data_IF_042975653970
#
_entry.id   IF_042975653970
#
_cell.length_a   1.000
_cell.length_b   1.000
_cell.length_c   1.000
_cell.angle_alpha   90.00
_cell.angle_beta   90.00
_cell.angle_gamma   90.00
#
_symmetry.space_group_name_H-M   'P 1'
#
loop_
_entity.id
_entity.type
_entity.pdbx_description
1 polymer ?
#
# COMPACT_ATOMS: atom_id res chain seq x y z
N UNK A 1 12.97 14.79 -32.16
CA UNK A 1 13.18 15.12 -30.97
C UNK A 1 11.72 15.08 -30.92
N UNK A 2 11.46 13.61 -30.76
CA UNK A 2 9.67 13.34 -31.19
C UNK A 2 9.12 13.41 -29.52
N UNK A 3 8.26 14.17 -29.20
CA UNK A 3 7.40 14.47 -27.80
C UNK A 3 6.76 12.85 -27.72
N UNK A 4 7.06 12.82 -26.21
CA UNK A 4 6.64 11.98 -25.90
C UNK A 4 4.93 11.90 -25.75
N UNK A 5 4.46 11.06 -26.93
CA UNK A 5 2.75 11.03 -26.50
C UNK A 5 2.89 10.14 -25.21
N UNK A 6 2.51 10.62 -24.00
CA UNK A 6 2.07 9.52 -23.06
C UNK A 6 0.64 8.57 -23.48
N UNK A 7 0.52 7.40 -23.79
CA UNK A 7 -0.42 6.77 -24.40
C UNK A 7 -1.62 6.81 -23.48
N UNK A 8 -2.77 7.37 -23.73
CA UNK A 8 -4.10 8.18 -23.24
C UNK A 8 -4.41 6.83 -22.01
N UNK A 9 -4.27 5.66 -22.20
CA UNK A 9 -4.68 4.87 -21.37
C UNK A 9 -3.64 4.77 -20.17
N UNK A 10 -2.18 4.63 -20.19
CA UNK A 10 -1.16 5.15 -19.36
C UNK A 10 -1.44 6.24 -18.87
N UNK A 11 -1.85 7.11 -19.04
CA UNK A 11 -2.14 8.74 -18.63
C UNK A 11 -3.05 8.07 -16.99
N UNK A 12 -4.28 7.65 -17.65
CA UNK A 12 -5.49 7.46 -16.91
C UNK A 12 -5.21 6.80 -15.84
N UNK A 13 -4.04 5.03 -16.03
CA UNK A 13 -4.02 4.22 -14.40
C UNK A 13 -2.81 5.45 -13.53
N UNK A 14 -2.24 6.25 -14.35
CA UNK A 14 -1.21 6.75 -14.23
C UNK A 14 -1.74 7.95 -12.61
N UNK A 15 -2.75 8.30 -13.02
CA UNK A 15 -3.73 9.43 -12.94
C UNK A 15 -4.38 8.98 -11.38
N UNK A 16 -4.89 7.66 -11.66
CA UNK A 16 -5.79 6.88 -10.32
C UNK A 16 -4.71 6.39 -9.43
N UNK A 17 -3.57 5.97 -9.93
CA UNK A 17 -2.06 5.88 -8.86
C UNK A 17 -1.89 7.35 -8.22
N UNK A 18 -1.45 7.95 -8.64
CA UNK A 18 -1.20 9.36 -7.94
C UNK A 18 -2.30 10.15 -6.87
N UNK A 19 -3.76 9.74 -7.79
CA UNK A 19 -5.51 10.19 -6.57
C UNK A 19 -5.05 9.36 -5.45
N UNK A 20 -4.60 7.93 -5.67
CA UNK A 20 -4.66 6.77 -4.72
C UNK A 20 -3.43 6.94 -3.32
N UNK A 21 -2.19 7.64 -3.90
CA UNK A 21 -1.13 8.46 -3.75
C UNK A 21 -1.64 9.97 -2.40
N UNK A 22 -2.18 10.37 -3.16
CA UNK A 22 -2.83 11.41 -2.63
C UNK A 22 -3.33 11.31 -1.56
N UNK A 23 -5.05 10.85 -1.79
CA UNK A 23 -6.24 10.34 -0.62
C UNK A 23 -5.14 9.96 0.81
N UNK A 24 -3.72 8.95 0.25
CA UNK A 24 -3.53 8.43 1.37
C UNK A 24 -2.57 9.36 2.55
N UNK A 25 -1.90 9.95 1.45
CA UNK A 25 -1.09 11.49 1.99
C UNK A 25 -2.02 12.41 2.83
N UNK A 26 -2.75 12.46 2.08
CA UNK A 26 -4.23 13.35 2.80
C UNK A 26 -4.84 13.01 4.00
N UNK A 27 -5.21 11.69 3.90
CA UNK A 27 -5.51 10.92 5.16
C UNK A 27 -4.09 10.94 6.42
N UNK A 28 -2.95 11.05 6.46
CA UNK A 28 -1.86 10.94 7.66
C UNK A 28 -1.78 12.78 7.68
N UNK A 29 -1.64 13.38 6.81
CA UNK A 29 -1.82 14.78 7.32
C UNK A 29 -2.77 15.47 8.06
N UNK A 30 -4.07 14.73 7.99
CA UNK A 30 -5.36 15.04 8.41
C UNK A 30 -5.26 14.75 10.24
N UNK A 31 -5.18 13.40 10.10
CA UNK A 31 -4.92 12.61 11.10
C UNK A 31 -4.34 13.01 12.42
N UNK A 32 -2.98 13.94 11.66
CA UNK A 32 -2.08 14.61 12.85
C UNK A 32 -2.10 16.19 12.98
N UNK A 33 -2.96 16.49 11.84
CA UNK A 33 -3.29 18.41 11.87
C UNK A 33 -4.52 18.96 12.13
N UNK A 34 -5.21 17.83 12.03
CA UNK A 34 -6.77 18.39 12.72
C UNK A 34 -7.22 18.06 13.68
N UNK A 35 -7.71 18.90 14.63
CA UNK A 35 -8.37 18.62 15.77
C UNK A 35 -10.03 17.94 15.46
N UNK A 36 -10.23 16.17 16.22
CA UNK A 36 -10.68 15.58 15.92
C UNK A 36 -12.32 16.35 15.95
N UNK A 37 -13.30 16.33 15.03
CA UNK A 37 -14.18 16.88 15.32
C UNK A 37 -15.47 16.10 14.62
N UNK A 38 -16.54 15.55 14.82
CA UNK A 38 -17.69 15.10 14.30
C UNK A 38 -17.97 15.24 12.88
N UNK A 39 -18.15 16.35 12.60
CA UNK A 39 -18.46 17.26 10.84
C UNK A 39 -17.46 16.96 10.64
N UNK A 40 -15.93 17.16 10.80
CA UNK A 40 -15.07 17.14 9.98
C UNK A 40 -14.68 15.31 9.98
N UNK A 41 -14.95 14.13 10.25
CA UNK A 41 -14.81 13.54 10.21
C UNK A 41 -15.93 12.98 8.98
N UNK A 42 -17.57 13.01 9.31
CA UNK A 42 -17.75 12.67 8.65
C UNK A 42 -17.84 13.46 6.81
N UNK A 43 -17.09 14.29 7.11
CA UNK A 43 -17.10 15.07 5.84
C UNK A 43 -15.79 14.21 4.89
N UNK A 44 -14.66 13.85 6.07
CA UNK A 44 -13.38 13.03 5.52
C UNK A 44 -14.15 11.93 4.50
N UNK A 45 -14.85 11.08 5.15
CA UNK A 45 -15.65 9.98 5.08
C UNK A 45 -16.20 10.43 3.60
N UNK A 46 -16.95 11.32 3.30
CA UNK A 46 -17.42 11.29 2.36
C UNK A 46 -16.88 11.77 1.05
N UNK A 47 -15.56 12.82 1.23
CA UNK A 47 -14.70 12.58 0.59
C UNK A 47 -13.90 11.44 0.10
N UNK A 48 -13.63 10.71 0.50
CA UNK A 48 -12.55 9.44 0.59
C UNK A 48 -13.62 8.15 -0.33
N UNK A 49 -14.89 8.18 0.21
CA UNK A 49 -15.82 7.10 -0.83
C UNK A 49 -16.00 8.02 -1.74
N UNK A 50 -16.11 9.21 -2.15
CA UNK A 50 -16.25 9.91 -3.77
C UNK A 50 -14.53 9.71 -4.51
N UNK A 51 -13.60 9.73 -3.46
CA UNK A 51 -12.10 9.61 -4.38
C UNK A 51 -12.31 7.58 -4.75
N UNK A 52 -13.08 6.74 -3.70
CA UNK A 52 -13.04 5.72 -4.40
C UNK A 52 -13.52 5.12 -5.70
N UNK A 53 -14.81 5.95 -5.84
CA UNK A 53 -15.79 5.84 -6.69
C UNK A 53 -14.80 6.48 -8.41
N UNK A 54 -14.16 7.49 -8.30
CA UNK A 54 -13.59 7.94 -9.22
C UNK A 54 -12.35 7.48 -9.69
N UNK A 55 -11.92 6.83 -8.59
CA UNK A 55 -10.87 5.90 -8.91
C UNK A 55 -11.08 4.26 -9.39
N UNK A 56 -12.13 4.05 -8.68
CA UNK A 56 -13.07 2.71 -9.71
C UNK A 56 -13.15 3.14 -11.26
N UNK A 57 -13.68 4.44 -11.39
CA UNK A 57 -14.17 4.75 -12.51
C UNK A 57 -13.29 4.49 -13.37
N UNK A 58 -11.92 5.30 -12.91
CA UNK A 58 -10.35 5.51 -14.25
C UNK A 58 -9.87 4.24 -14.36
N UNK A 59 -10.08 3.47 -13.47
CA UNK A 59 -9.26 1.52 -13.15
C UNK A 59 -10.08 1.16 -14.07
N UNK A 60 -11.52 1.07 -14.02
CA UNK A 60 -12.29 0.30 -15.03
C UNK A 60 -12.40 0.44 -16.68
N UNK A 61 -11.70 1.90 -16.85
CA UNK A 61 -11.36 2.22 -18.23
C UNK A 61 -10.09 1.85 -18.63
N UNK A 62 -9.59 1.30 -17.92
CA UNK A 62 -7.68 1.15 -18.35
C UNK A 62 -7.87 -0.06 -19.70
N UNK A 63 -7.40 -0.22 -20.28
CA UNK A 63 -6.94 -0.71 -21.67
C UNK A 63 -5.73 -1.40 -21.49
N UNK A 64 -4.99 -1.23 -20.52
CA UNK A 64 -3.62 -1.65 -19.79
C UNK A 64 -3.75 -3.08 -18.83
N UNK A 65 -3.50 -4.06 -19.19
CA UNK A 65 -3.92 -5.20 -18.10
C UNK A 65 -2.83 -4.78 -17.07
N UNK A 66 -1.42 -4.65 -17.10
CA UNK A 66 -0.62 -4.57 -16.13
C UNK A 66 -0.68 -3.62 -15.54
N UNK A 67 -0.88 -2.01 -16.00
CA UNK A 67 -1.42 -0.66 -15.40
C UNK A 67 -2.63 -0.81 -14.23
N UNK A 68 -3.38 -1.76 -15.16
CA UNK A 68 -5.28 -1.71 -14.34
C UNK A 68 -4.76 -2.76 -13.01
N UNK A 69 -4.04 -4.05 -13.32
CA UNK A 69 -3.76 -4.80 -12.12
C UNK A 69 -3.24 -3.98 -11.13
N UNK A 70 -1.79 -3.14 -11.31
CA UNK A 70 -0.61 -2.47 -10.39
C UNK A 70 -1.87 -1.32 -9.54
N UNK A 71 -2.67 -0.89 -10.64
CA UNK A 71 -3.73 0.32 -9.81
C UNK A 71 -4.97 -0.25 -9.32
N UNK A 72 -5.71 -1.23 -10.05
CA UNK A 72 -6.03 -1.73 -8.76
C UNK A 72 -5.57 -2.78 -7.66
N UNK A 73 -4.86 -3.37 -7.58
CA UNK A 73 -4.19 -3.55 -6.34
C UNK A 73 -4.01 -2.94 -5.07
N UNK A 74 -3.56 -1.62 -5.46
CA UNK A 74 -2.92 -0.42 -4.71
C UNK A 74 -4.14 -0.09 -4.40
N UNK A 75 -5.52 0.51 -4.90
CA UNK A 75 -6.45 1.18 -4.73
C UNK A 75 -6.95 -0.38 -3.43
N UNK A 76 -7.06 -1.53 -3.50
CA UNK A 76 -7.74 -2.77 -2.44
C UNK A 76 -6.77 -2.70 -1.32
N UNK A 77 -5.62 -2.31 -1.30
CA UNK A 77 -4.66 -2.10 -0.56
C UNK A 77 -4.44 -0.87 0.70
N UNK A 78 -5.16 0.46 -0.27
CA UNK A 78 -5.08 1.60 0.50
C UNK A 78 -5.96 2.31 0.41
N UNK A 79 -7.01 2.16 -0.53
CA UNK A 79 -8.19 2.87 -0.14
C UNK A 79 -9.69 1.92 0.28
N UNK A 80 -10.48 3.00 1.00
CA UNK A 80 -9.79 3.99 1.42
C UNK A 80 -9.63 4.23 2.76
N UNK A 81 -8.63 4.77 2.67
CA UNK A 81 -7.91 5.01 4.00
C UNK A 81 -8.74 4.82 5.39
N UNK A 82 -8.13 4.81 6.57
CA UNK A 82 -9.02 4.23 8.15
C UNK A 82 -8.76 5.63 8.43
N UNK A 83 -10.30 6.18 8.81
CA UNK A 83 -10.07 7.05 9.55
C UNK A 83 -10.12 6.85 11.14
N UNK A 84 -9.29 7.42 12.28
CA UNK A 84 -8.97 6.11 13.23
C UNK A 84 -9.67 6.67 14.31
N UNK A 85 -9.85 8.53 14.57
CA UNK A 85 -10.77 9.27 14.73
C UNK A 85 -12.22 8.45 15.11
N UNK A 86 -12.61 8.33 13.97
CA UNK A 86 -14.08 8.39 13.48
C UNK A 86 -14.67 7.62 13.97
N UNK A 87 -14.64 6.34 14.86
CA UNK A 87 -15.23 5.35 15.71
C UNK A 87 -15.47 5.95 17.15
N UNK A 88 -14.18 6.92 18.04
CA UNK A 88 -15.03 7.60 18.97
C UNK A 88 -15.29 9.14 18.56
N UNK A 89 -15.79 9.30 17.91
CA UNK A 89 -16.83 10.51 17.64
C UNK A 89 -18.32 10.15 16.99
N UNK A 90 -18.28 9.66 15.82
CA UNK A 90 -19.65 9.43 15.39
C UNK A 90 -19.40 7.81 14.78
N UNK A 91 -19.64 7.09 15.98
CA UNK A 91 -20.28 5.48 15.62
C UNK A 91 -21.01 5.03 14.44
N UNK A 92 -22.42 6.05 13.88
CA UNK A 92 -23.05 5.15 12.89
C UNK A 92 -22.01 5.67 11.94
N UNK A 93 -21.54 6.63 11.55
CA UNK A 93 -20.93 6.97 10.48
C UNK A 93 -19.67 6.21 9.70
N UNK A 94 -18.71 5.72 11.35
CA UNK A 94 -17.83 4.65 11.13
C UNK A 94 -18.53 3.47 10.66
N UNK A 95 -19.45 2.93 10.98
CA UNK A 95 -19.96 1.76 10.85
C UNK A 95 -20.11 1.92 9.62
N UNK A 96 -21.27 3.02 9.04
CA UNK A 96 -21.23 2.73 7.31
C UNK A 96 -19.87 3.05 6.31
N UNK A 97 -18.96 4.02 7.05
CA UNK A 97 -17.78 4.26 6.17
C UNK A 97 -16.80 2.80 6.22
N UNK A 98 -16.75 2.28 7.36
CA UNK A 98 -16.70 0.61 7.71
C UNK A 98 -17.42 -0.61 6.44
N UNK A 99 -18.11 -0.45 6.16
CA UNK A 99 -18.88 -1.22 5.14
C UNK A 99 -17.99 -0.71 3.76
N UNK A 100 -18.05 0.72 3.33
CA UNK A 100 -17.54 1.15 2.17
C UNK A 100 -16.61 0.40 2.04
N UNK A 101 -15.78 0.68 3.35
CA UNK A 101 -14.00 0.08 3.02
C UNK A 101 -14.05 -1.48 2.57
N UNK A 102 -14.96 -2.52 3.05
CA UNK A 102 -15.40 -3.89 2.38
C UNK A 102 -15.14 -3.88 1.51
N UNK A 103 -16.51 -3.11 0.31
CA UNK A 103 -17.05 -3.31 -0.45
C UNK A 103 -16.13 -2.61 -1.43
N UNK A 104 -15.27 -1.50 -1.02
CA UNK A 104 -14.09 -1.33 -1.74
C UNK A 104 -13.04 -2.07 -2.03
N UNK A 105 -12.90 -2.80 -1.44
CA UNK A 105 -11.77 -4.17 -1.45
C UNK A 105 -12.38 -5.09 -2.39
N UNK A 106 -14.01 -5.54 -2.07
CA UNK A 106 -14.04 -6.78 -3.55
C UNK A 106 -14.38 -5.67 -4.78
N UNK A 107 -14.34 -4.73 -4.62
CA UNK A 107 -14.86 -3.90 -6.04
C UNK A 107 -13.65 -3.95 -6.65
N UNK A 108 -11.91 -4.03 -6.37
CA UNK A 108 -10.90 -4.14 -6.63
C UNK A 108 -10.35 -5.46 -6.92
N UNK A 109 -10.89 -6.40 -6.25
CA UNK A 109 -10.51 -7.86 -6.41
C UNK A 109 -10.94 -8.02 -7.27
N UNK A 110 -12.59 -7.54 -7.89
CA UNK A 110 -13.31 -8.02 -9.26
C UNK A 110 -12.21 -7.27 -10.44
N UNK A 111 -11.91 -6.14 -10.49
CA UNK A 111 -11.12 -5.56 -11.09
C UNK A 111 -9.70 -6.27 -11.67
N UNK A 112 -9.02 -6.81 -10.84
CA UNK A 112 -7.87 -7.33 -10.82
C UNK A 112 -8.70 -8.41 -11.29
N UNK A 113 -9.26 -9.65 -11.16
CA UNK A 113 -9.56 -10.74 -11.64
C UNK A 113 -9.92 -10.61 -12.87
N UNK A 114 -10.72 -9.22 -13.48
CA UNK A 114 -11.22 -9.17 -15.08
C UNK A 114 -9.96 -8.72 -15.81
N UNK A 115 -8.81 -7.97 -15.03
CA UNK A 115 -7.78 -7.04 -16.02
C UNK A 115 -6.44 -8.76 -15.86
N UNK A 116 -6.78 -9.57 -14.87
CA UNK A 116 -6.07 -11.20 -15.04
C UNK A 116 -6.53 -12.14 -16.28
N UNK A 117 -7.70 -12.06 -16.31
CA UNK A 117 -8.20 -12.71 -17.67
C UNK A 117 -8.14 -12.28 -18.64
N UNK A 118 -8.36 -11.20 -18.93
CA UNK A 118 -7.74 -9.97 -20.21
C UNK A 118 -6.35 -9.85 -20.53
N UNK A 119 -5.14 -10.95 -19.79
CA UNK A 119 -4.03 -10.38 -19.96
C UNK A 119 -3.77 -11.85 -21.61
N UNK A 120 -3.23 -11.60 -22.43
CA UNK A 120 -2.62 -12.15 -23.42
C UNK A 120 -1.95 -13.44 -22.92
N UNK A 121 -2.37 -13.90 -23.73
CA UNK A 121 -1.52 -15.79 -23.72
C UNK A 121 -0.51 -16.30 -24.31
N UNK A 122 0.51 -16.46 -23.66
CA UNK A 122 1.00 -16.81 -21.94
C UNK A 122 1.12 -15.85 -21.16
N UNK A 123 0.14 -15.77 -20.37
CA UNK A 123 -0.50 -14.81 -18.87
C UNK A 123 1.35 -14.10 -18.27
N UNK A 124 1.33 -12.32 -19.16
CA UNK A 124 2.66 -11.83 -18.63
C UNK A 124 2.90 -12.15 -17.04
N UNK A 125 1.93 -11.64 -16.14
CA UNK A 125 2.36 -11.81 -14.91
C UNK A 125 1.16 -13.49 -14.15
N UNK A 126 2.05 -13.63 -13.74
CA UNK A 126 1.79 -14.86 -13.09
C UNK A 126 0.48 -14.37 -11.61
N UNK A 127 -0.58 -15.41 -11.39
CA UNK A 127 -1.49 -14.88 -10.56
C UNK A 127 -0.56 -15.18 -8.95
N UNK A 128 -0.07 -16.12 -8.47
CA UNK A 128 0.98 -16.06 -7.40
C UNK A 128 1.60 -15.09 -6.63
N UNK A 129 2.32 -14.12 -7.95
CA UNK A 129 3.20 -12.67 -7.21
C UNK A 129 1.72 -11.97 -6.72
N UNK A 130 0.49 -12.24 -7.37
CA UNK A 130 -0.64 -11.01 -7.11
C UNK A 130 -1.48 -11.46 -5.92
N UNK A 131 -1.10 -13.13 -5.89
CA UNK A 131 -2.29 -13.17 -4.35
C UNK A 131 -1.22 -13.06 -3.05
N UNK A 132 0.14 -13.20 -3.39
CA UNK A 132 1.26 -12.57 -1.92
C UNK A 132 1.44 -11.07 -1.78
N UNK A 133 1.38 -10.73 -2.83
CA UNK A 133 0.88 -9.03 -3.02
C UNK A 133 0.03 -8.57 -1.88
N UNK A 134 -1.45 -9.34 -1.87
CA UNK A 134 -2.42 -9.05 -1.49
C UNK A 134 -1.89 -9.58 0.23
N UNK A 135 -1.61 -10.86 0.14
CA UNK A 135 -2.11 -11.64 1.69
C UNK A 135 -0.50 -12.06 2.28
N UNK A 136 0.73 -11.75 1.80
CA UNK A 136 1.75 -11.84 2.90
C UNK A 136 1.76 -10.63 3.99
N UNK A 137 1.69 -9.63 3.48
CA UNK A 137 1.59 -8.35 4.70
C UNK A 137 0.76 -8.75 5.69
N UNK A 138 -0.34 -9.15 5.47
CA UNK A 138 -1.30 -9.32 6.18
C UNK A 138 -1.42 -10.45 7.17
N UNK A 139 -1.17 -11.92 6.51
CA UNK A 139 -0.30 -12.87 7.35
C UNK A 139 0.45 -12.46 8.38
N UNK A 140 1.61 -12.07 7.41
CA UNK A 140 2.98 -11.35 8.36
C UNK A 140 3.00 -10.51 9.82
N UNK A 141 2.10 -9.31 9.39
CA UNK A 141 1.08 -8.86 10.82
C UNK A 141 0.54 -9.35 11.98
N UNK A 142 -0.03 -10.24 11.81
CA UNK A 142 -1.41 -11.28 12.64
C UNK A 142 -0.27 -12.28 13.18
N UNK A 143 1.15 -12.53 12.62
CA UNK A 143 2.02 -13.16 13.33
C UNK A 143 2.66 -12.31 14.47
N UNK A 144 3.10 -11.24 13.96
CA UNK A 144 4.20 -9.69 14.93
C UNK A 144 3.24 -9.49 15.56
N UNK A 145 1.92 -9.51 15.72
CA UNK A 145 0.78 -8.44 17.05
C UNK A 145 1.10 -9.95 17.96
N UNK A 146 0.84 -11.22 17.23
CA UNK A 146 0.34 -12.36 18.35
C UNK A 146 1.92 -12.61 19.41
N UNK A 147 3.06 -12.61 18.88
CA UNK A 147 4.55 -11.98 19.24
C UNK A 147 4.92 -11.38 20.11
N UNK A 148 4.38 -10.01 19.72
CA UNK A 148 4.66 -8.42 20.23
C UNK A 148 3.79 -8.67 21.50
N UNK A 149 2.46 -9.03 21.67
CA UNK A 149 2.06 -9.25 22.77
C UNK A 149 2.61 -10.25 23.99
N UNK A 150 2.96 -11.28 23.47
CA UNK A 150 3.97 -12.12 23.90
C UNK A 150 4.98 -12.07 24.81
N UNK A 151 5.64 -10.76 23.51
CA UNK A 151 7.02 -10.48 24.02
C UNK A 151 6.89 -9.32 25.21
N UNK A 152 5.99 -8.56 24.79
CA UNK A 152 5.58 -7.46 25.98
C UNK A 152 5.55 -8.18 27.24
N UNK A 153 4.40 -9.24 27.14
CA UNK A 153 4.31 -9.87 28.68
C UNK A 153 5.47 -10.24 29.12
N UNK A 154 6.46 -11.35 28.53
CA UNK A 154 7.59 -11.71 29.29
C UNK A 154 8.38 -10.84 29.34
N UNK A 155 8.82 -9.56 28.67
CA UNK A 155 9.97 -8.83 28.93
C UNK A 155 9.87 -6.90 29.72
N UNK A 156 8.39 -7.49 29.69
CA UNK A 156 7.90 -5.70 30.20
C UNK A 156 8.24 -4.70 28.82
N UNK A 157 8.87 -5.02 28.06
CA UNK A 157 9.49 -3.95 26.66
C UNK A 157 9.28 -4.17 25.52
N UNK A 158 9.30 -2.79 24.95
CA UNK A 158 8.72 -2.21 23.75
C UNK A 158 9.87 -2.89 22.40
N UNK A 159 11.02 -3.12 22.99
CA UNK A 159 12.24 -3.73 21.77
C UNK A 159 11.66 -4.77 21.18
N UNK A 160 11.49 -6.21 21.56
CA UNK A 160 10.97 -6.98 21.25
C UNK A 160 9.88 -7.13 20.19
N UNK A 161 9.21 -6.53 20.81
CA UNK A 161 7.84 -6.18 19.90
C UNK A 161 8.03 -5.68 19.02
N UNK A 162 8.90 -4.33 18.48
CA UNK A 162 9.18 -3.72 17.26
C UNK A 162 10.28 -4.67 16.35
N UNK A 163 11.51 -5.36 16.86
CA UNK A 163 12.32 -5.63 16.43
C UNK A 163 11.08 -7.30 15.62
N UNK A 164 10.34 -7.52 16.61
CA UNK A 164 9.08 -8.86 15.21
C UNK A 164 8.83 -8.40 14.65
N UNK A 165 8.20 -7.09 14.95
CA UNK A 165 7.26 -6.44 13.43
C UNK A 165 8.52 -6.12 12.19
N UNK A 166 9.57 -5.67 12.75
CA UNK A 166 10.26 -5.57 11.72
C UNK A 166 10.80 -6.82 10.78
N UNK A 167 10.87 -7.94 11.57
CA UNK A 167 11.55 -9.21 11.22
C UNK A 167 10.07 -9.76 10.22
N UNK A 168 8.99 -9.58 10.85
CA UNK A 168 7.61 -10.43 10.07
C UNK A 168 7.59 -9.69 8.67
N UNK A 169 7.54 -8.07 8.46
CA UNK A 169 7.55 -6.97 7.45
C UNK A 169 8.30 -8.18 6.86
N UNK A 170 10.01 -7.55 6.87
CA UNK A 170 11.14 -7.64 6.06
C UNK A 170 10.87 -9.01 5.77
N UNK A 171 10.60 -9.91 5.99
CA UNK A 171 10.14 -11.64 5.90
C UNK A 171 9.30 -11.53 4.34
N UNK A 172 7.92 -10.97 4.62
CA UNK A 172 6.57 -11.11 3.84
C UNK A 172 7.22 -10.24 2.68
N UNK A 173 8.13 -9.11 2.40
CA UNK A 173 8.62 -8.59 1.40
C UNK A 173 9.69 -9.56 0.61
N UNK A 174 10.36 -9.82 1.01
CA UNK A 174 11.41 -11.32 0.91
C UNK A 174 11.06 -12.77 0.01
N UNK A 175 9.67 -13.08 0.58
CA UNK A 175 8.57 -13.90 0.28
C UNK A 175 8.52 -13.80 -0.81
N UNK A 176 7.66 -12.30 -1.25
CA UNK A 176 7.08 -11.61 -2.43
C UNK A 176 8.14 -11.36 -3.36
N UNK A 177 9.43 -11.24 -3.21
CA UNK A 177 10.46 -11.27 -4.20
C UNK A 177 10.89 -12.30 -5.00
N UNK A 178 11.33 -13.37 -3.56
CA UNK A 178 11.40 -14.38 -3.95
C UNK A 178 10.75 -15.51 -5.27
N UNK A 179 9.48 -15.46 -4.64
CA UNK A 179 8.55 -15.99 -5.77
C UNK A 179 8.15 -15.41 -6.86
N UNK A 180 8.51 -13.49 -6.97
CA UNK A 180 8.18 -12.81 -7.95
C UNK A 180 9.16 -12.98 -9.17
N UNK A 181 10.30 -13.49 -8.60
CA UNK A 181 11.95 -13.29 -9.40
C UNK A 181 11.61 -14.57 -10.18
N UNK A 182 10.90 -15.98 -9.32
CA UNK A 182 10.68 -17.29 -10.26
C UNK A 182 9.78 -17.33 -10.82
N UNK A 183 8.64 -16.33 -10.52
CA UNK A 183 7.63 -16.23 -11.85
C UNK A 183 7.80 -15.75 -13.11
N UNK A 184 9.32 -14.90 -12.88
CA UNK A 184 9.78 -14.69 -14.61
C UNK A 184 9.49 -13.01 -14.41
N UNK A 185 10.64 -12.41 -15.43
CA UNK A 185 10.90 -10.85 -15.48
C UNK A 185 9.37 -10.20 -15.28
N UNK A 186 8.22 -9.92 -16.22
CA UNK A 186 7.27 -9.21 -15.81
C UNK A 186 6.56 -9.40 -14.87
N UNK A 187 6.38 -10.36 -13.99
CA UNK A 187 5.83 -10.63 -12.70
C UNK A 187 6.86 -10.06 -11.67
N UNK A 188 8.25 -9.57 -11.72
CA UNK A 188 9.15 -9.31 -11.23
C UNK A 188 9.51 -8.18 -11.25
N UNK A 189 8.51 -7.21 -12.41
CA UNK A 189 8.55 -6.24 -12.88
C UNK A 189 7.27 -5.07 -11.85
N UNK A 190 6.26 -5.88 -12.15
CA UNK A 190 4.83 -6.07 -11.15
C UNK A 190 5.68 -5.98 -9.73
N UNK A 191 6.19 -6.50 -9.14
CA UNK A 191 5.84 -6.74 -7.96
C UNK A 191 7.04 -5.60 -7.33
N UNK A 192 8.10 -5.22 -8.16
CA UNK A 192 8.49 -4.20 -8.26
C UNK A 192 8.32 -2.44 -7.68
N UNK A 193 7.21 -2.45 -9.02
CA UNK A 193 6.83 -1.77 -9.44
C UNK A 193 5.62 -1.47 -8.05
N UNK A 194 4.68 -1.87 -7.89
CA UNK A 194 3.73 -2.01 -6.39
C UNK A 194 4.60 -1.24 -5.34
N UNK A 195 5.78 -2.56 -5.14
CA UNK A 195 6.92 -2.41 -3.30
C UNK A 195 7.14 -1.25 -3.54
N UNK A 196 7.95 -0.52 -5.13
CA UNK A 196 8.55 0.98 -4.50
C UNK A 196 7.21 2.04 -4.20
N UNK A 197 6.37 1.73 -5.10
CA UNK A 197 4.95 2.96 -4.54
C UNK A 197 4.85 2.65 -3.32
N UNK A 198 4.40 1.50 -2.22
CA UNK A 198 4.46 0.91 -1.50
C UNK A 198 5.31 1.69 0.01
N UNK A 199 6.54 1.20 -0.63
CA UNK A 199 7.44 1.76 0.13
C UNK A 199 7.99 3.21 0.38
N UNK A 200 7.55 3.97 -0.60
CA UNK A 200 7.62 5.08 -1.03
C UNK A 200 6.36 5.74 -0.10
N UNK A 201 5.39 5.55 -0.31
CA UNK A 201 4.25 5.92 0.88
C UNK A 201 4.61 5.80 2.13
N UNK A 202 5.01 4.68 2.72
CA UNK A 202 5.39 4.69 4.03
C UNK A 202 6.49 5.32 4.47
N UNK A 203 7.79 5.81 3.75
CA UNK A 203 8.46 5.98 3.71
C UNK A 203 8.11 7.72 4.44
N UNK A 204 7.45 8.45 3.36
CA UNK A 204 6.73 9.40 3.19
C UNK A 204 5.87 9.62 4.93
N UNK A 205 4.97 8.68 4.62
CA UNK A 205 4.34 8.77 6.13
C UNK A 205 5.14 8.65 7.61
N UNK A 206 6.32 7.90 7.23
CA UNK A 206 7.25 7.74 9.19
C UNK A 206 7.77 9.60 8.76
N UNK A 207 8.29 10.12 7.52
CA UNK A 207 9.10 11.78 7.61
C UNK A 207 8.19 12.34 7.96
N UNK A 208 7.00 12.37 7.58
CA UNK A 208 5.73 13.32 8.19
C UNK A 208 5.24 13.26 9.26
N UNK A 209 5.25 12.02 9.97
CA UNK A 209 5.04 11.58 11.85
C UNK A 209 6.44 12.20 12.37
N UNK A 210 7.49 12.61 11.51
CA UNK A 210 8.55 12.74 12.53
C UNK A 210 8.68 14.50 12.43
N UNK A 211 8.62 14.88 11.40
CA UNK A 211 8.07 16.60 11.34
C UNK A 211 7.50 16.70 11.89
N UNK A 212 6.07 16.51 12.19
CA UNK A 212 5.24 16.80 13.09
C UNK A 212 5.89 16.88 14.17
N UNK A 213 5.88 15.55 14.94
CA UNK A 213 6.55 15.77 15.99
C UNK A 213 7.83 16.59 16.35
N UNK A 214 8.74 16.85 15.37
CA UNK A 214 9.78 17.95 15.86
C UNK A 214 9.16 19.14 15.67
N UNK A 215 7.88 20.07 15.18
CA UNK A 215 7.31 20.96 15.15
C UNK A 215 6.50 20.95 16.13
N UNK A 216 5.99 19.90 17.16
CA UNK A 216 5.32 19.99 18.12
C UNK A 216 6.26 20.10 19.39
N UNK A 217 7.09 19.62 19.39
CA UNK A 217 8.03 19.21 20.91
C UNK A 217 7.86 17.90 21.69
N UNK A 218 7.38 16.98 20.88
CA UNK A 218 6.83 15.53 20.77
C UNK A 218 7.73 14.66 20.94
N UNK A 219 7.47 13.91 21.98
CA UNK A 219 9.46 12.66 22.00
C UNK A 219 9.24 11.41 20.67
N UNK A 220 10.19 11.85 20.13
CA UNK A 220 10.56 11.39 18.80
C UNK A 220 10.58 9.77 18.69
N UNK A 221 10.00 8.08 18.79
CA UNK A 221 10.65 7.18 19.12
C UNK A 221 11.77 6.88 17.61
N UNK A 222 12.83 6.03 18.53
CA UNK A 222 13.34 5.97 17.48
C UNK A 222 13.22 4.27 16.47
N UNK A 223 12.23 3.86 16.92
CA UNK A 223 11.36 3.10 16.04
C UNK A 223 10.88 3.97 14.80
N UNK A 224 10.72 5.11 14.73
CA UNK A 224 10.31 5.73 13.76
C UNK A 224 11.88 5.72 12.25
N UNK A 225 12.43 6.17 12.71
CA UNK A 225 13.96 5.60 11.75
C UNK A 225 14.10 4.77 12.05
N UNK A 226 13.89 3.28 12.38
CA UNK A 226 14.12 1.88 12.00
C UNK A 226 13.38 1.46 10.79
N UNK A 227 11.71 2.03 10.88
CA UNK A 227 11.01 1.82 9.53
C UNK A 227 11.41 2.31 8.04
N UNK A 228 12.38 3.56 8.36
CA UNK A 228 12.56 4.21 7.12
C UNK A 228 13.34 3.71 6.72
N UNK A 229 14.74 3.40 7.29
CA UNK A 229 15.48 2.46 7.37
C UNK A 229 15.44 1.15 6.67
N UNK A 230 14.48 0.50 7.20
CA UNK A 230 14.23 -0.88 6.74
C UNK A 230 13.75 -0.52 4.91
N UNK A 231 12.37 0.36 5.03
CA UNK A 231 11.85 0.37 3.71
C UNK A 231 12.70 1.00 2.40
N UNK A 232 13.65 1.31 2.69
CA UNK A 232 15.00 2.12 2.17
C UNK A 232 15.61 0.69 1.32
N UNK A 233 16.40 0.10 2.71
CA UNK A 233 17.24 -1.40 2.59
C UNK A 233 16.45 -1.98 1.83
N UNK A 234 14.80 -2.50 1.55
CA UNK A 234 13.91 -3.14 0.99
C UNK A 234 13.62 -2.58 -0.17
N UNK A 235 13.58 -1.08 -0.54
CA UNK A 235 13.83 -0.40 -2.10
C UNK A 235 14.86 -1.02 -2.96
N UNK A 236 15.85 -0.93 -2.16
CA UNK A 236 17.51 -1.21 -2.70
C UNK A 236 17.48 -2.78 -3.32
N UNK A 237 17.00 -3.67 -2.20
CA UNK A 237 16.85 -5.01 -2.61
C UNK A 237 16.01 -5.21 -3.57
N UNK A 238 14.89 -5.06 -3.91
CA UNK A 238 13.95 -4.86 -4.90
C UNK A 238 14.95 -4.63 -6.25
N UNK A 239 15.02 -3.07 -6.09
CA UNK A 239 16.01 -2.35 -7.20
C UNK A 239 16.86 -3.68 -8.21
N UNK A 240 17.91 -3.71 -6.82
CA UNK A 240 18.84 -4.60 -7.40
C UNK A 240 18.45 -6.29 -8.13
N UNK A 241 17.32 -6.61 -7.45
CA UNK A 241 17.06 -7.93 -8.00
C UNK A 241 16.24 -7.97 -9.29
N UNK A 242 15.59 -6.52 -9.72
CA UNK A 242 15.03 -5.80 -10.94
C UNK A 242 16.06 -6.20 -11.73
N UNK A 243 17.51 -5.42 -11.83
CA UNK A 243 18.35 -5.24 -12.51
C UNK A 243 19.04 -6.59 -12.87
N UNK A 244 19.12 -7.52 -11.64
CA UNK A 244 19.46 -8.91 -12.27
C UNK A 244 18.44 -9.90 -13.15
N UNK A 245 17.23 -9.54 -12.85
CA UNK A 245 16.86 -10.25 -13.67
C UNK A 245 16.28 -9.77 -15.45
N UNK A 246 17.23 -8.62 -15.26
CA UNK A 246 17.10 -8.00 -17.10
C UNK A 246 18.52 -9.55 -17.87
N UNK A 247 19.61 -9.27 -17.05
CA UNK A 247 20.49 -10.50 -17.00
C UNK A 247 20.24 -12.01 -17.61
N UNK A 248 18.97 -12.69 -17.12
CA UNK A 248 19.20 -13.87 -16.69
C UNK A 248 18.09 -14.33 -18.29
N UNK A 249 17.52 -13.59 -19.00
CA UNK A 249 17.02 -13.66 -20.56
C UNK A 249 17.80 -13.90 -21.47
N UNK A 250 19.52 -13.55 -21.50
CA UNK A 250 20.14 -14.06 -22.29
C UNK A 250 20.87 -15.21 -22.59
#
# INVERSE_FOLDING_TARGET
>A
MDKMKLDRNKSICLGAVILIVLAQAAEKILEVSITPSQTAGIVCALVYTVVVAVVYFLVSRSTSSLMGILAALLALKMLPPNITYLSGIAPDASMVYFIVQKMTQILFAVLIYKFYCAQEKPRQIRALPILLLILAVPFANDISAFFGQYFLYKTGSMILPFLTQYACYALAALVILAVSYKCGRDSMRFAAYFEFIAFGINIFRQIGKLGYYMISDQHISKSLYGWIILFAALIVIYAVALAKSKKVTE
#
